data_IF_716144771371
#
_entry.id   IF_716144771371
#
_cell.length_a   1.000
_cell.length_b   1.000
_cell.length_c   1.000
_cell.angle_alpha   90.00
_cell.angle_beta   90.00
_cell.angle_gamma   90.00
#
_symmetry.space_group_name_H-M   'P 1'
#
loop_
_entity.id
_entity.type
_entity.pdbx_description
1 polymer ?
#
# COMPACT_ATOMS: atom_id res chain seq x y z
N UNK A 1 -14.02 7.48 -19.00
CA UNK A 1 -13.18 6.91 -18.24
C UNK A 1 -11.53 7.01 -17.58
N UNK A 2 -11.25 7.14 -16.58
CA UNK A 2 -9.83 7.29 -15.92
C UNK A 2 -8.73 7.03 -16.30
N UNK A 3 -8.68 5.68 -17.30
CA UNK A 3 -7.77 4.79 -17.59
C UNK A 3 -7.05 4.05 -16.61
N UNK A 4 -7.91 3.70 -16.04
CA UNK A 4 -7.47 2.70 -14.70
C UNK A 4 -7.42 1.17 -15.40
N UNK A 5 -6.35 0.43 -15.36
CA UNK A 5 -6.54 -0.30 -16.12
C UNK A 5 -6.25 -2.07 -14.48
N UNK A 6 -5.90 -1.49 -13.45
CA UNK A 6 -6.05 -2.46 -12.47
C UNK A 6 -4.89 -1.85 -11.26
N UNK A 7 -5.06 -2.59 -10.34
CA UNK A 7 -4.09 -2.44 -9.43
C UNK A 7 -4.12 -3.56 -8.07
N UNK A 8 -4.08 -3.13 -6.81
CA UNK A 8 -4.15 -3.96 -5.58
C UNK A 8 -5.61 -3.76 -4.96
N UNK A 9 -6.29 -4.62 -5.03
CA UNK A 9 -7.73 -5.15 -4.38
C UNK A 9 -7.78 -5.32 -2.89
N UNK A 10 -7.46 -4.10 -1.93
CA UNK A 10 -7.26 -4.82 -0.17
C UNK A 10 -8.55 -4.73 0.04
N UNK A 11 -8.33 -6.18 0.69
CA UNK A 11 -9.31 -6.58 1.91
C UNK A 11 -9.13 -6.14 3.56
N UNK A 12 -9.42 -5.43 3.79
CA UNK A 12 -9.29 -4.75 4.77
C UNK A 12 -10.20 -5.06 6.16
N UNK A 13 -9.97 -5.54 7.15
CA UNK A 13 -10.78 -5.81 8.64
C UNK A 13 -11.14 -4.10 9.10
N UNK A 14 -12.57 -3.70 8.76
CA UNK A 14 -12.61 -2.37 9.77
C UNK A 14 -12.53 -2.36 11.27
N UNK A 15 -12.31 -1.17 11.17
CA UNK A 15 -11.72 -1.01 12.78
C UNK A 15 -13.26 -0.40 13.40
N UNK A 16 -13.23 -0.63 14.77
CA UNK A 16 -14.76 -0.40 15.42
C UNK A 16 -14.30 1.36 15.69
N UNK A 17 -13.66 2.27 15.34
CA UNK A 17 -13.88 3.68 15.91
C UNK A 17 -14.31 4.22 15.37
N UNK A 18 -14.88 5.66 15.23
CA UNK A 18 -15.20 6.57 14.67
C UNK A 18 -14.16 7.41 13.77
N UNK A 19 -14.21 6.71 12.18
CA UNK A 19 -13.64 7.54 11.02
C UNK A 19 -13.68 9.01 10.80
N UNK A 20 -15.04 9.63 11.04
CA UNK A 20 -14.79 10.95 11.68
C UNK A 20 -14.62 11.47 12.22
N UNK A 21 -14.22 11.58 13.42
CA UNK A 21 -13.54 11.96 14.67
C UNK A 21 -12.51 11.43 14.25
N UNK A 22 -11.52 10.77 13.78
CA UNK A 22 -10.39 10.83 13.63
C UNK A 22 -9.87 11.86 12.39
N UNK A 23 -10.69 11.12 11.23
CA UNK A 23 -10.17 12.61 10.23
C UNK A 23 -10.47 14.37 10.87
N UNK A 24 -11.17 14.58 11.96
CA UNK A 24 -11.29 15.73 12.06
C UNK A 24 -9.90 16.11 13.30
N UNK A 25 -9.90 14.34 14.13
CA UNK A 25 -8.49 15.03 14.62
C UNK A 25 -6.83 15.40 13.86
N UNK A 26 -7.15 14.99 12.45
CA UNK A 26 -6.00 14.86 12.04
C UNK A 26 -6.11 16.70 11.28
N UNK A 27 -7.20 17.25 10.92
CA UNK A 27 -7.30 18.59 10.83
C UNK A 27 -5.88 19.02 11.31
N UNK A 28 -6.06 18.97 12.61
CA UNK A 28 -5.44 19.51 13.74
C UNK A 28 -3.87 20.41 13.14
N UNK A 29 -3.14 21.15 14.32
CA UNK A 29 -1.56 21.11 13.82
C UNK A 29 -0.82 20.05 14.26
N UNK A 30 -1.12 19.49 15.05
CA UNK A 30 -0.44 17.99 15.55
C UNK A 30 -1.45 17.37 16.22
N UNK A 31 -1.08 15.69 15.99
CA UNK A 31 -2.48 14.59 16.57
C UNK A 31 -1.49 13.43 16.91
N UNK A 32 -1.99 12.42 17.19
CA UNK A 32 -1.74 11.42 17.45
C UNK A 32 -2.89 10.71 17.90
N UNK A 33 -2.90 9.80 16.56
CA UNK A 33 -4.43 8.38 17.09
C UNK A 33 -3.63 7.68 17.76
N UNK A 34 -4.33 7.10 19.00
CA UNK A 34 -4.22 5.65 19.60
C UNK A 34 -3.92 4.83 18.60
N UNK A 35 -3.33 3.75 18.38
CA UNK A 35 -3.66 2.38 17.83
C UNK A 35 -4.59 1.85 18.36
N UNK A 36 -5.61 1.52 17.52
CA UNK A 36 -6.93 0.82 17.79
C UNK A 36 -6.18 -0.39 18.38
N UNK A 37 -7.59 -1.27 19.43
CA UNK A 37 -7.26 -2.90 19.82
C UNK A 37 -7.19 -3.65 18.85
N UNK A 38 -6.68 -4.65 18.88
CA UNK A 38 -6.33 -5.75 17.89
C UNK A 38 -7.91 -6.51 17.95
N UNK A 39 -8.28 -7.11 16.21
CA UNK A 39 -9.53 -7.69 16.05
C UNK A 39 -9.55 -8.97 16.48
N UNK A 40 -10.40 -9.74 16.89
CA UNK A 40 -10.43 -11.14 17.18
C UNK A 40 -10.39 -11.90 15.75
N UNK A 41 -9.59 -13.21 15.63
CA UNK A 41 -9.55 -14.29 14.75
C UNK A 41 -11.12 -14.08 14.02
N UNK A 42 -11.56 -14.81 14.77
CA UNK A 42 -12.97 -15.09 14.36
C UNK A 42 -13.58 -14.11 13.41
N UNK A 43 -13.38 -12.78 14.05
CA UNK A 43 -14.13 -11.49 13.64
C UNK A 43 -13.53 -10.95 12.12
N UNK A 44 -12.22 -11.42 12.31
CA UNK A 44 -11.39 -10.90 11.07
C UNK A 44 -10.97 -11.54 9.85
N UNK A 45 -11.42 -13.50 9.78
CA UNK A 45 -11.57 -13.79 9.46
C UNK A 45 -13.29 -14.13 8.20
N UNK A 46 -14.00 -13.53 9.17
CA UNK A 46 -15.48 -13.04 8.69
C UNK A 46 -15.43 -12.12 7.39
N UNK A 47 -15.02 -10.97 8.60
CA UNK A 47 -14.70 -9.79 7.47
C UNK A 47 -13.60 -10.37 5.81
N UNK A 48 -13.06 -10.81 5.94
CA UNK A 48 -12.32 -11.37 4.59
C UNK A 48 -12.84 -12.08 3.90
N UNK A 49 -13.25 -13.27 4.18
CA UNK A 49 -14.40 -14.22 3.92
C UNK A 49 -15.25 -13.41 2.86
N UNK A 50 -15.94 -12.56 3.15
CA UNK A 50 -17.32 -11.41 2.69
C UNK A 50 -16.45 -11.16 1.79
N UNK A 51 -15.29 -10.70 2.08
CA UNK A 51 -14.64 -9.52 0.93
C UNK A 51 -13.89 -9.92 -0.06
N UNK A 52 -13.61 -11.37 0.15
CA UNK A 52 -12.96 -11.91 -1.01
C UNK A 52 -14.40 -12.58 -1.45
N UNK A 53 -15.50 -12.80 -1.52
CA UNK A 53 -16.32 -13.79 -1.70
C UNK A 53 -16.78 -12.37 -2.95
N UNK A 54 -16.95 -11.31 -2.57
CA UNK A 54 -17.41 -10.24 -3.24
C UNK A 54 -15.98 -10.04 -4.67
N UNK A 55 -15.10 -10.30 -4.46
CA UNK A 55 -13.96 -9.87 -5.22
C UNK A 55 -14.07 -10.60 -6.54
N UNK A 56 -14.59 -12.24 -5.71
CA UNK A 56 -14.32 -13.29 -6.60
C UNK A 56 -15.71 -13.22 -7.56
N UNK A 57 -17.06 -12.85 -7.24
CA UNK A 57 -18.55 -12.44 -7.62
C UNK A 57 -18.27 -11.03 -8.49
N UNK A 58 -17.35 -10.07 -8.78
CA UNK A 58 -17.28 -9.02 -9.60
C UNK A 58 -16.39 -10.26 -11.07
N UNK A 59 -15.40 -10.35 -10.63
CA UNK A 59 -14.59 -11.29 -11.76
C UNK A 59 -15.83 -12.31 -12.21
N UNK A 60 -16.74 -13.17 -11.44
CA UNK A 60 -17.86 -13.68 -12.23
C UNK A 60 -18.72 -13.07 -13.11
N UNK A 61 -18.84 -11.75 -12.48
CA UNK A 61 -19.45 -10.75 -13.31
C UNK A 61 -18.81 -10.24 -14.45
N UNK A 62 -17.33 -10.62 -14.95
CA UNK A 62 -16.63 -10.24 -16.20
C UNK A 62 -16.36 -8.70 -15.65
N UNK A 63 -16.40 -7.84 -14.21
CA UNK A 63 -15.84 -6.86 -13.98
C UNK A 63 -14.39 -6.27 -14.43
N UNK A 64 -13.80 -7.92 -13.65
CA UNK A 64 -12.39 -7.81 -13.37
C UNK A 64 -12.04 -8.86 -13.64
N UNK A 65 -10.53 -9.63 -13.53
CA UNK A 65 -9.93 -10.51 -13.45
C UNK A 65 -9.09 -10.37 -12.14
N UNK A 66 -8.81 -11.45 -11.72
CA UNK A 66 -8.36 -12.06 -10.36
C UNK A 66 -6.55 -12.27 -10.88
N UNK A 67 -5.29 -11.35 -11.16
CA UNK A 67 -4.43 -11.58 -11.66
C UNK A 67 -3.72 -12.57 -10.11
N UNK A 68 -2.84 -13.54 -11.06
CA UNK A 68 -1.70 -14.61 -10.49
C UNK A 68 -0.31 -14.61 -10.62
N UNK A 69 -0.14 -14.03 -11.74
CA UNK A 69 1.14 -13.60 -12.63
C UNK A 69 1.02 -12.20 -13.56
N UNK A 70 2.12 -11.70 -13.67
CA UNK A 70 2.16 -10.74 -14.35
C UNK A 70 1.85 -10.87 -15.62
N UNK A 71 2.01 -12.22 -16.44
CA UNK A 71 0.62 -12.96 -17.77
C UNK A 71 -0.75 -12.34 -17.14
N UNK A 72 -1.10 -12.98 -16.27
CA UNK A 72 -2.25 -12.36 -16.57
C UNK A 72 -3.30 -11.34 -16.41
N UNK A 73 -1.71 -9.97 -15.99
CA UNK A 73 -2.30 -8.64 -15.89
C UNK A 73 -2.28 -8.16 -17.02
N UNK A 74 -0.85 -8.70 -17.49
CA UNK A 74 -1.27 -8.35 -19.36
C UNK A 74 -2.12 -8.83 -20.08
N UNK A 75 -2.63 -10.15 -19.54
CA UNK A 75 -3.75 -11.05 -20.65
C UNK A 75 -5.21 -9.56 -20.07
N UNK A 76 -5.28 -9.18 -19.11
CA UNK A 76 -6.26 -8.95 -18.87
C UNK A 76 -6.73 -7.09 -19.28
N UNK A 77 -5.36 -6.52 -19.65
CA UNK A 77 -5.24 -5.48 -20.39
C UNK A 77 -5.45 -5.47 -21.87
N UNK A 78 -5.18 -6.31 -22.52
CA UNK A 78 -5.45 -6.83 -23.60
C UNK A 78 -6.88 -7.49 -24.10
N UNK A 79 -7.58 -7.93 -22.74
CA UNK A 79 -9.05 -8.00 -23.03
C UNK A 79 -9.90 -6.71 -22.59
N UNK A 80 -9.00 -5.85 -22.51
CA UNK A 80 -9.71 -4.27 -21.91
C UNK A 80 -10.58 -4.46 -20.24
N UNK A 81 -9.83 -5.40 -19.45
CA UNK A 81 -10.71 -5.53 -18.21
C UNK A 81 -9.77 -5.34 -16.90
N UNK A 82 -10.04 -5.25 -15.77
CA UNK A 82 -9.67 -4.54 -15.12
C UNK A 82 -8.71 -5.84 -14.07
N UNK A 83 -6.89 -5.46 -14.04
CA UNK A 83 -6.45 -6.23 -13.21
C UNK A 83 -6.79 -6.61 -12.04
N UNK A 84 -7.24 -7.03 -11.18
CA UNK A 84 -7.07 -7.18 -9.67
C UNK A 84 -5.78 -8.01 -8.99
N UNK A 85 -5.47 -7.57 -8.39
CA UNK A 85 -4.20 -8.21 -7.27
C UNK A 85 -5.16 -7.88 -6.25
N UNK A 86 -5.41 -9.60 -5.64
CA UNK A 86 -5.86 -10.06 -4.40
C UNK A 86 -4.79 -8.88 -3.46
N UNK A 87 -4.92 -8.18 -2.33
CA UNK A 87 -4.14 -7.85 -1.49
C UNK A 87 -5.29 -8.12 -0.13
N UNK A 88 -4.53 -8.35 1.46
CA UNK A 88 -5.04 -7.93 2.62
C UNK A 88 -4.26 -7.12 3.09
N UNK A 89 -5.52 -6.19 3.43
CA UNK A 89 -4.08 -4.92 4.07
C UNK A 89 -4.92 -5.13 6.13
N UNK A 90 -3.57 -5.55 6.65
CA UNK A 90 -3.07 -6.03 7.84
C UNK A 90 -3.36 -7.78 7.59
N UNK A 91 -2.66 -8.29 8.68
CA UNK A 91 -3.14 -9.80 8.82
C UNK A 91 -3.46 -10.61 10.18
N UNK A 92 -4.73 -9.67 10.45
CA UNK A 92 -5.20 -10.37 11.30
C UNK A 92 -6.44 -11.30 11.38
N UNK A 93 -6.55 -11.59 10.02
CA UNK A 93 -7.29 -13.07 9.65
C UNK A 93 -6.47 -14.38 9.63
N UNK A 94 -4.88 -14.09 9.60
CA UNK A 94 -4.16 -15.14 9.61
C UNK A 94 -3.80 -15.55 10.95
N UNK A 95 -4.08 -17.10 11.43
CA UNK A 95 -3.86 -17.52 12.52
C UNK A 95 -2.03 -18.19 12.54
N UNK A 96 -2.15 -17.99 13.86
CA UNK A 96 -0.64 -18.61 14.29
C UNK A 96 0.43 -19.74 13.71
N UNK A 97 -0.81 -20.76 12.79
CA UNK A 97 -0.17 -22.03 12.05
C UNK A 97 -0.06 -21.70 10.82
N UNK A 98 -0.35 -20.14 10.51
CA UNK A 98 -0.21 -19.90 9.02
C UNK A 98 -1.14 -20.83 7.98
N UNK A 99 -1.71 -21.18 8.74
CA UNK A 99 -3.32 -22.17 7.64
C UNK A 99 -4.23 -20.85 6.49
N UNK A 100 -4.53 -20.32 7.75
CA UNK A 100 -4.66 -19.36 6.57
C UNK A 100 -4.39 -18.69 5.22
N UNK A 101 -3.19 -18.13 5.29
CA UNK A 101 -2.15 -17.50 4.59
C UNK A 101 -2.37 -18.97 3.58
N UNK A 102 -2.26 -20.32 3.38
CA UNK A 102 -3.07 -20.88 2.75
C UNK A 102 -3.92 -20.81 1.54
N UNK A 103 -4.84 -21.06 2.58
CA UNK A 103 -5.85 -21.43 2.11
C UNK A 103 -6.13 -20.05 1.23
N UNK A 104 -5.92 -18.88 1.40
CA UNK A 104 -5.88 -17.29 1.15
C UNK A 104 -4.95 -17.13 -0.08
N UNK A 105 -3.90 -17.80 -0.11
CA UNK A 105 -3.05 -17.91 -1.41
C UNK A 105 -3.56 -18.84 -2.19
N UNK A 106 -4.31 -19.76 -1.72
CA UNK A 106 -4.87 -20.62 -2.93
C UNK A 106 -6.27 -19.93 -3.42
N UNK A 107 -6.71 -18.91 -2.93
CA UNK A 107 -8.17 -18.50 -2.98
C UNK A 107 -7.44 -16.98 -4.05
N UNK A 108 -6.33 -16.73 -4.46
CA UNK A 108 -5.75 -16.02 -4.84
C UNK A 108 -4.71 -14.54 -4.51
N UNK A 109 -4.86 -14.29 -3.13
CA UNK A 109 -3.80 -13.95 -2.84
C UNK A 109 -2.56 -13.73 -3.28
N UNK A 110 -2.21 -12.37 -3.51
CA UNK A 110 -0.32 -12.40 -3.99
C UNK A 110 0.32 -11.04 -3.48
N UNK A 111 -0.81 -10.33 -2.49
CA UNK A 111 0.39 -9.89 -1.68
C UNK A 111 -0.46 -9.30 -0.19
N UNK A 112 0.14 -8.81 0.95
CA UNK A 112 -0.08 -8.95 2.13
C UNK A 112 0.93 -8.19 2.64
N UNK A 113 0.06 -7.06 3.86
CA UNK A 113 0.21 -6.09 4.77
C UNK A 113 0.67 -7.01 6.11
N UNK A 114 1.48 -7.04 6.82
CA UNK A 114 1.56 -8.03 8.14
C UNK A 114 0.67 -7.05 9.32
N UNK A 115 0.47 -5.92 9.20
CA UNK A 115 -0.41 -5.00 9.56
C UNK A 115 -0.92 -3.89 8.96
N UNK A 116 -2.67 -3.45 9.62
CA UNK A 116 -2.63 -1.90 9.58
C UNK A 116 -1.71 -0.89 10.59
N UNK A 117 -2.80 0.35 10.43
CA UNK A 117 -2.34 1.09 11.66
C UNK A 117 -3.45 0.38 13.07
N UNK A 118 -2.55 -0.72 13.01
CA UNK A 118 -3.34 -1.50 14.47
C UNK A 118 -2.27 -2.65 14.93
N UNK A 119 -2.39 -3.37 16.07
CA UNK A 119 -1.12 -4.42 16.16
C UNK A 119 -2.20 -5.35 15.34
N UNK A 120 -1.35 -6.54 14.88
CA UNK A 120 -1.54 -8.07 15.19
C UNK A 120 -0.63 -8.99 15.89
N UNK A 121 -0.91 -10.13 15.60
CA UNK A 121 0.01 -11.25 16.18
C UNK A 121 1.52 -11.32 15.67
N UNK A 122 1.23 -10.26 14.48
CA UNK A 122 2.71 -10.75 13.87
C UNK A 122 3.68 -9.25 14.02
N UNK A 123 3.06 -8.12 14.27
CA UNK A 123 3.76 -7.14 15.09
C UNK A 123 2.90 -6.01 15.19
N UNK A 124 3.45 -4.33 15.24
CA UNK A 124 3.01 -3.37 15.45
C UNK A 124 2.88 -2.23 14.13
N UNK A 125 1.74 -1.94 13.97
CA UNK A 125 1.82 -0.72 12.75
C UNK A 125 1.89 0.47 13.74
N UNK A 126 1.73 1.76 12.86
CA UNK A 126 2.37 3.25 13.21
C UNK A 126 1.12 3.79 13.16
N UNK A 127 0.73 4.13 14.69
CA UNK A 127 -0.13 5.34 14.94
C UNK A 127 -0.76 6.62 13.69
N UNK A 128 -1.31 6.63 13.03
CA UNK A 128 -1.21 8.24 12.61
C UNK A 128 -0.91 10.10 13.57
N UNK A 129 0.17 9.62 12.99
CA UNK A 129 0.91 10.95 13.95
C UNK A 129 1.47 11.82 13.61
N UNK A 130 1.46 13.22 13.59
CA UNK A 130 2.17 14.30 13.20
C UNK A 130 2.28 15.54 14.10
N UNK A 131 3.30 16.17 13.72
CA UNK A 131 4.67 15.37 13.62
C UNK A 131 5.49 14.36 14.15
N UNK A 132 5.52 13.34 13.53
CA UNK A 132 5.93 12.28 14.73
C UNK A 132 7.34 11.83 13.18
N UNK A 133 7.79 10.19 13.28
CA UNK A 133 8.37 9.39 12.81
C UNK A 133 7.94 8.40 12.83
N UNK A 134 8.02 7.41 11.96
CA UNK A 134 8.07 5.91 11.71
C UNK A 134 8.53 4.73 13.16
N UNK A 135 9.72 5.73 13.99
CA UNK A 135 9.97 5.09 15.18
C UNK A 135 9.91 4.92 16.52
N UNK A 136 8.57 3.88 16.24
CA UNK A 136 6.98 4.22 17.38
C UNK A 136 7.09 2.73 17.42
N UNK A 137 7.25 2.36 18.91
CA UNK A 137 6.80 0.51 19.04
C UNK A 137 7.75 -0.70 18.52
N UNK A 138 7.62 -1.79 18.92
CA UNK A 138 8.31 -2.30 18.95
C UNK A 138 8.47 -3.19 16.92
N UNK A 139 9.70 -4.08 17.41
CA UNK A 139 9.05 -4.66 15.49
C UNK A 139 8.31 -6.08 15.47
N UNK A 140 8.59 -6.52 14.29
CA UNK A 140 7.81 -7.94 14.11
C UNK A 140 8.18 -8.89 14.93
N UNK A 141 6.65 -9.65 16.09
CA UNK A 141 6.94 -10.85 16.73
C UNK A 141 7.76 -11.77 15.94
N UNK A 142 8.28 -12.99 16.49
CA UNK A 142 8.29 -14.37 16.17
C UNK A 142 7.24 -14.74 15.08
N UNK A 143 6.14 -14.78 15.39
CA UNK A 143 5.04 -14.96 14.29
C UNK A 143 4.87 -14.09 13.13
N UNK A 144 5.86 -12.91 13.23
CA UNK A 144 6.09 -11.90 12.53
C UNK A 144 7.20 -12.74 11.46
N UNK A 145 8.32 -12.87 11.85
CA UNK A 145 9.45 -13.28 11.19
C UNK A 145 9.13 -14.85 10.71
N UNK A 146 8.11 -15.59 10.79
CA UNK A 146 7.59 -16.91 10.16
C UNK A 146 6.85 -16.65 9.08
N UNK A 147 5.89 -15.46 9.06
CA UNK A 147 5.01 -14.87 8.28
C UNK A 147 5.47 -14.70 6.88
N UNK A 148 6.89 -13.90 7.40
CA UNK A 148 7.60 -13.21 6.24
C UNK A 148 8.31 -13.97 5.53
N UNK A 149 8.73 -15.39 6.35
CA UNK A 149 9.50 -16.18 5.64
C UNK A 149 8.50 -16.89 4.85
N UNK A 150 7.34 -17.60 5.45
CA UNK A 150 6.23 -18.16 4.76
C UNK A 150 6.11 -17.48 3.49
N UNK A 151 5.68 -16.07 3.58
CA UNK A 151 4.86 -15.21 1.76
C UNK A 151 6.37 -15.32 1.04
N UNK A 152 7.78 -15.13 1.37
CA UNK A 152 8.98 -15.72 0.01
C UNK A 152 8.71 -17.20 -0.42
N UNK A 153 8.42 -17.91 0.34
CA UNK A 153 8.15 -19.24 0.03
C UNK A 153 7.04 -19.37 -1.21
N UNK A 154 6.22 -18.63 -0.31
CA UNK A 154 4.83 -18.92 -1.44
C UNK A 154 4.68 -18.01 -2.55
N UNK A 155 5.89 -16.87 -2.54
CA UNK A 155 6.02 -15.87 -3.72
C UNK A 155 4.74 -14.63 -3.37
N UNK A 156 4.21 -14.21 -2.15
CA UNK A 156 3.60 -13.11 -1.48
C UNK A 156 4.17 -11.64 -1.25
N UNK A 157 3.62 -10.91 -2.17
CA UNK A 157 4.01 -9.22 -2.01
C UNK A 157 4.19 -8.94 -0.66
N UNK A 158 5.45 -8.73 0.23
CA UNK A 158 5.23 -8.10 1.44
C UNK A 158 5.13 -6.38 1.16
N UNK A 159 3.52 -5.81 1.98
CA UNK A 159 3.74 -4.71 1.87
C UNK A 159 3.95 -3.93 3.42
N UNK A 160 5.18 -2.98 3.10
CA UNK A 160 5.47 -2.49 4.43
C UNK A 160 4.96 -1.21 4.67
N UNK A 161 3.84 -0.83 4.07
CA UNK A 161 3.32 0.39 4.60
C UNK A 161 2.23 0.16 5.72
N UNK A 162 2.30 0.65 6.42
CA UNK A 162 1.79 0.86 8.27
C UNK A 162 2.92 0.22 8.76
N UNK A 163 3.69 -0.38 8.47
CA UNK A 163 4.38 -1.10 9.11
C UNK A 163 5.70 -0.10 10.26
N UNK A 164 5.51 0.43 11.61
CA UNK A 164 6.66 0.65 11.82
C UNK A 164 8.08 0.71 11.91
N UNK A 165 9.28 1.72 12.31
CA UNK A 165 10.44 1.32 11.26
C UNK A 165 11.53 0.25 11.83
N UNK A 166 10.92 -0.38 13.44
CA UNK A 166 11.85 -1.40 13.58
C UNK A 166 11.40 -3.06 13.06
N UNK A 167 9.70 -3.12 13.03
CA UNK A 167 8.98 -4.05 11.91
C UNK A 167 9.76 -3.74 10.16
N UNK A 168 10.02 -2.65 10.10
CA UNK A 168 10.31 -2.40 8.68
C UNK A 168 11.66 -3.88 8.11
N UNK A 169 12.64 -2.94 9.50
CA UNK A 169 14.19 -3.59 9.42
C UNK A 169 14.17 -5.16 9.85
N UNK A 170 13.02 -5.61 10.30
CA UNK A 170 12.84 -6.71 10.69
C UNK A 170 12.24 -7.52 9.35
N UNK A 171 11.61 -6.94 8.16
CA UNK A 171 11.65 -7.82 7.33
C UNK A 171 12.59 -6.99 5.96
N UNK A 172 13.41 -6.00 6.30
CA UNK A 172 14.89 -6.30 5.63
C UNK A 172 15.35 -6.82 6.03
N UNK A 173 15.48 -7.81 7.30
CA UNK A 173 16.41 -8.29 7.95
C UNK A 173 16.27 -10.02 7.10
N UNK A 174 15.10 -10.14 7.22
CA UNK A 174 14.18 -11.64 7.16
C UNK A 174 13.94 -12.25 5.58
N UNK A 175 13.41 -11.25 5.01
CA UNK A 175 12.97 -11.25 3.16
C UNK A 175 13.91 -11.12 2.45
N UNK A 176 14.26 -11.86 1.43
CA UNK A 176 14.59 -12.27 0.52
C UNK A 176 14.10 -11.81 -1.06
N UNK A 177 12.65 -11.11 -1.02
CA UNK A 177 12.03 -10.15 -1.87
C UNK A 177 12.17 -9.28 -2.38
N UNK A 178 11.60 -8.36 -3.26
CA UNK A 178 11.72 -7.04 -3.41
C UNK A 178 11.42 -5.87 -1.83
N UNK A 179 11.97 -5.49 -1.47
CA UNK A 179 11.33 -4.97 -0.10
C UNK A 179 9.78 -3.41 -0.98
N UNK A 180 8.70 -3.99 -0.82
CA UNK A 180 7.36 -2.51 -1.06
C UNK A 180 6.36 -2.41 -0.18
N UNK A 181 6.50 -0.59 -0.44
CA UNK A 181 5.83 0.01 0.10
C UNK A 181 4.58 0.25 -0.80
N UNK A 182 3.53 -0.39 -0.75
CA UNK A 182 2.30 -0.04 -1.90
C UNK A 182 1.92 1.32 -1.91
N UNK A 183 1.63 2.37 -0.74
CA UNK A 183 1.23 3.42 -0.23
C UNK A 183 2.01 3.86 0.87
N UNK A 184 3.34 4.86 0.75
CA UNK A 184 3.53 5.47 1.57
C UNK A 184 4.94 6.84 0.88
N UNK A 185 4.75 8.05 1.73
CA UNK A 185 4.77 8.98 0.93
C UNK A 185 6.74 9.53 1.53
N UNK A 186 6.91 10.68 1.63
CA UNK A 186 8.68 10.85 1.84
C UNK A 186 8.30 11.90 3.38
N UNK A 187 9.31 11.06 4.32
CA UNK A 187 8.88 11.80 5.59
C UNK A 187 9.71 13.33 5.43
N UNK A 188 11.11 13.29 4.66
CA UNK A 188 11.71 14.41 4.96
C UNK A 188 10.79 15.52 4.28
N UNK A 189 9.41 15.26 3.73
CA UNK A 189 8.49 16.25 3.13
C UNK A 189 7.31 16.58 3.89
N UNK A 190 7.10 15.43 4.19
CA UNK A 190 6.00 15.27 5.88
C UNK A 190 6.44 14.52 6.28
N UNK A 191 6.67 15.28 8.01
CA UNK A 191 6.85 14.86 8.88
C UNK A 191 5.82 13.97 9.57
N UNK A 192 5.26 12.70 9.03
CA UNK A 192 3.96 11.89 9.36
C UNK A 192 4.42 10.57 9.62
N UNK A 193 3.85 9.90 10.33
CA UNK A 193 4.43 8.52 11.34
C UNK A 193 4.43 7.75 9.98
N UNK A 194 3.15 7.47 9.11
CA UNK A 194 2.73 6.93 7.72
C UNK A 194 4.31 6.98 6.65
N UNK A 195 4.95 7.95 6.71
CA UNK A 195 6.06 8.29 5.79
C UNK A 195 7.55 7.66 6.00
N UNK A 196 7.70 7.47 5.00
CA UNK A 196 9.38 6.51 5.06
C UNK A 196 10.32 7.47 4.82
N UNK A 197 11.36 7.19 6.29
CA UNK A 197 12.50 8.21 6.38
C UNK A 197 13.36 7.35 5.19
N UNK A 198 14.56 8.72 4.34
CA UNK A 198 15.36 8.48 3.59
C UNK A 198 15.89 7.24 3.59
N UNK A 199 16.57 6.75 5.41
CA UNK A 199 17.26 5.28 5.06
C UNK A 199 15.97 4.04 4.68
N UNK A 200 15.23 4.74 5.00
CA UNK A 200 13.96 3.11 4.86
C UNK A 200 14.15 3.53 3.14
N UNK A 201 13.64 4.45 2.55
CA UNK A 201 13.85 4.20 0.76
C UNK A 201 15.34 4.10 0.09
N UNK A 202 16.46 4.19 0.62
CA UNK A 202 17.28 3.65 0.40
C UNK A 202 17.59 2.29 0.35
N UNK A 203 16.84 2.03 1.45
CA UNK A 203 16.56 0.42 1.57
C UNK A 203 15.86 -0.39 0.47
N UNK A 204 14.90 0.55 0.18
CA UNK A 204 13.66 0.06 -0.68
C UNK A 204 14.49 -0.06 -2.30
N UNK A 205 15.45 1.25 -2.55
CA UNK A 205 16.18 1.47 -3.88
C UNK A 205 17.26 0.18 -3.94
N UNK A 206 18.01 -0.47 -2.33
CA UNK A 206 18.81 -1.26 -3.01
C UNK A 206 18.37 -2.83 -2.94
N UNK A 207 17.01 -2.62 -2.62
CA UNK A 207 16.06 -4.26 -3.00
C UNK A 207 14.96 -3.95 -4.11
N UNK A 208 15.07 -3.16 -4.94
CA UNK A 208 14.78 -2.92 -6.23
C UNK A 208 12.92 -2.41 -5.93
N UNK A 209 12.21 -1.99 -4.89
CA UNK A 209 11.17 -1.79 -4.42
C UNK A 209 10.35 -0.97 -5.19
N UNK A 210 9.08 0.11 -4.61
CA UNK A 210 8.19 0.70 -4.38
C UNK A 210 7.33 1.68 -3.62
N UNK A 211 7.02 2.81 -4.12
CA UNK A 211 5.43 3.24 -3.29
C UNK A 211 5.65 4.61 -3.41
N UNK A 212 4.06 5.06 -3.64
CA UNK A 212 3.50 6.44 -3.57
C UNK A 212 1.95 6.48 -3.00
N UNK A 213 1.89 7.36 -1.71
CA UNK A 213 0.19 7.44 -1.76
C UNK A 213 -0.42 8.44 -2.02
N UNK A 214 -1.47 8.77 -2.20
CA UNK A 214 -2.47 10.07 -2.21
C UNK A 214 -3.22 10.52 -1.36
N UNK A 215 -3.03 9.48 -0.32
CA UNK A 215 -3.70 10.45 1.27
C UNK A 215 -3.22 11.81 1.28
N UNK A 216 -4.16 12.73 1.77
CA UNK A 216 -4.03 14.22 1.98
C UNK A 216 -2.95 14.66 3.03
N UNK A 217 -2.92 14.02 3.99
CA UNK A 217 -2.44 14.24 5.21
C UNK A 217 -0.84 14.17 4.88
N UNK A 218 -0.83 12.49 4.18
CA UNK A 218 0.83 12.09 3.84
C UNK A 218 1.73 12.80 3.09
N UNK A 219 0.67 14.19 2.10
CA UNK A 219 1.71 14.62 0.85
C UNK A 219 1.63 16.33 1.78
N UNK A 220 0.46 16.75 2.27
CA UNK A 220 0.45 17.75 2.95
C UNK A 220 1.66 18.42 3.83
N UNK A 221 2.50 19.15 3.57
CA UNK A 221 3.53 19.53 4.64
C UNK A 221 3.52 20.25 6.15
N UNK A 222 2.07 20.05 6.26
CA UNK A 222 1.27 20.74 7.98
C UNK A 222 0.64 19.29 8.21
N UNK A 223 0.41 18.28 7.27
CA UNK A 223 0.28 16.66 7.77
C UNK A 223 -1.44 16.86 8.14
N UNK A 224 -2.25 17.69 7.55
CA UNK A 224 -3.61 17.82 7.58
C UNK A 224 -4.57 16.99 6.92
N UNK A 225 -5.45 16.33 7.34
CA UNK A 225 -6.41 15.47 6.49
C UNK A 225 -7.24 16.05 5.32
N UNK A 226 -6.83 17.31 4.39
CA UNK A 226 -7.57 18.19 3.82
C UNK A 226 -7.11 18.38 2.32
N UNK A 227 -8.85 17.91 2.15
CA UNK A 227 -8.91 18.09 0.72
C UNK A 227 -8.02 18.32 -0.49
N UNK A 228 -7.96 20.08 0.25
CA UNK A 228 -6.88 21.43 -0.75
C UNK A 228 -5.58 20.81 -0.90
N UNK A 229 -5.23 19.81 -1.59
CA UNK A 229 -3.97 19.70 -1.52
C UNK A 229 -3.69 19.92 -3.20
N UNK A 230 -2.63 20.73 -4.00
CA UNK A 230 -2.50 20.96 -4.98
C UNK A 230 -1.33 19.64 -5.90
N UNK A 231 -1.94 19.76 -6.90
CA UNK A 231 -1.39 18.47 -7.81
C UNK A 231 0.60 18.61 -7.77
N UNK A 232 1.39 19.90 -7.37
CA UNK A 232 2.31 20.23 -7.05
C UNK A 232 2.74 19.54 -5.91
N UNK A 233 2.05 18.94 -4.81
CA UNK A 233 2.49 18.74 -3.86
C UNK A 233 2.99 17.39 -3.83
N UNK A 234 2.21 16.83 -4.72
CA UNK A 234 2.08 15.07 -5.29
C UNK A 234 3.30 15.28 -6.08
N UNK A 235 3.34 15.84 -7.18
CA UNK A 235 5.12 16.10 -8.05
C UNK A 235 5.94 16.53 -6.93
N UNK A 236 5.83 16.94 -5.87
CA UNK A 236 7.01 17.48 -5.48
C UNK A 236 7.32 15.50 -4.36
N UNK A 237 6.40 15.00 -3.68
CA UNK A 237 7.15 13.34 -3.69
C UNK A 237 7.16 12.81 -4.53
N UNK A 238 6.66 12.82 -5.46
CA UNK A 238 7.52 12.17 -7.37
C UNK A 238 8.92 12.32 -7.32
N UNK A 239 9.00 13.40 -7.43
CA UNK A 239 10.57 13.96 -7.70
C UNK A 239 11.39 13.83 -6.82
N UNK A 240 11.12 13.69 -5.42
CA UNK A 240 11.83 13.14 -4.37
C UNK A 240 12.25 11.68 -4.42
N UNK A 241 10.95 11.21 -4.73
CA UNK A 241 11.23 9.87 -4.98
C UNK A 241 12.04 9.01 -5.85
N UNK A 242 11.98 9.99 -6.80
CA UNK A 242 12.48 9.57 -8.56
C UNK A 242 14.01 9.95 -7.85
N UNK A 243 14.63 11.21 -6.94
CA UNK A 243 16.05 11.30 -6.64
C UNK A 243 16.75 10.16 -5.97
N UNK A 244 15.85 9.87 -5.14
CA UNK A 244 16.45 8.77 -4.13
C UNK A 244 16.22 7.22 -4.95
N UNK A 245 15.07 6.83 -5.59
CA UNK A 245 14.54 5.31 -5.77
C UNK A 245 15.10 5.19 -7.08
N UNK A 246 15.27 6.49 -7.99
CA UNK A 246 15.08 6.12 -10.08
C UNK A 246 13.74 6.08 -10.23
N UNK A 247 13.79 5.88 -11.85
CA UNK A 247 12.92 6.08 -12.26
C UNK A 247 12.33 4.56 -12.63
N UNK A 248 12.97 3.64 -11.72
CA UNK A 248 12.61 2.07 -12.60
C UNK A 248 11.51 1.51 -10.59
N UNK A 249 11.66 2.63 -9.72
CA UNK A 249 11.53 1.90 -8.43
C UNK A 249 10.17 2.94 -8.01
N UNK A 250 9.51 3.46 -8.86
CA UNK A 250 8.84 4.66 -8.28
C UNK A 250 7.46 4.07 -8.86
N UNK A 251 6.05 4.15 -8.15
CA UNK A 251 5.10 3.38 -9.05
C UNK A 251 3.87 4.32 -8.33
N UNK A 252 2.47 4.49 -8.54
CA UNK A 252 1.45 5.01 -8.06
C UNK A 252 0.55 3.83 -6.77
N UNK A 253 0.24 4.13 -5.42
CA UNK A 253 -0.53 3.81 -5.01
C UNK A 253 -1.26 4.57 -4.36
N UNK A 254 -2.63 4.56 -4.61
CA UNK A 254 -3.45 5.95 -4.88
C UNK A 254 -4.09 5.81 -3.30
N UNK A 255 -4.27 4.58 -2.44
CA UNK A 255 -5.33 4.65 -1.56
C UNK A 255 -6.41 4.75 -1.13
N UNK A 256 -6.82 4.82 -2.58
CA UNK A 256 -8.80 5.44 -2.61
C UNK A 256 -9.18 4.24 -1.51
N UNK A 257 -10.45 5.14 -1.26
CA UNK A 257 -12.12 4.37 -0.32
C UNK A 257 -11.00 4.59 0.96
N UNK A 258 -9.54 4.82 1.30
CA UNK A 258 -9.52 4.81 2.57
C UNK A 258 -8.91 5.77 3.36
N UNK A 259 -8.74 7.29 2.54
CA UNK A 259 -8.00 8.72 3.05
C UNK A 259 -8.55 9.62 2.09
N UNK A 260 -8.60 10.71 2.80
CA UNK A 260 -9.52 12.37 2.26
C UNK A 260 -8.05 12.12 1.36
N UNK A 261 -8.69 12.52 -0.54
CA UNK A 261 -7.60 12.21 -1.52
C UNK A 261 -7.56 13.83 -1.58
N UNK A 262 -6.80 14.61 -2.39
CA UNK A 262 -6.78 15.86 -3.28
C UNK A 262 -8.38 16.06 -3.84
N UNK A 263 -8.67 17.04 -4.31
CA UNK A 263 -9.76 17.34 -4.76
C UNK A 263 -9.40 17.33 -6.36
N UNK A 264 -8.60 17.18 -6.86
CA UNK A 264 -8.12 16.90 -8.10
C UNK A 264 -7.93 15.35 -8.44
N UNK A 265 -8.27 14.71 -7.51
CA UNK A 265 -7.60 13.15 -7.28
C UNK A 265 -8.64 12.28 -7.12
N UNK A 266 -10.04 12.96 -6.43
CA UNK A 266 -10.98 12.35 -5.79
C UNK A 266 -11.47 11.08 -5.74
N UNK A 267 -11.36 10.58 -7.25
CA UNK A 267 -11.81 9.29 -7.76
C UNK A 267 -11.09 8.98 -8.96
N UNK A 268 -10.94 7.65 -9.26
CA UNK A 268 -10.49 6.85 -10.34
C UNK A 268 -10.31 7.77 -11.92
N UNK A 269 -11.64 8.41 -11.90
CA UNK A 269 -11.75 9.05 -13.38
C UNK A 269 -11.11 10.40 -13.38
N UNK A 270 -10.47 10.93 -12.33
CA UNK A 270 -9.49 12.15 -12.02
C UNK A 270 -8.17 11.70 -12.30
N UNK A 271 -7.43 10.78 -12.43
CA UNK A 271 -6.24 10.09 -12.44
C UNK A 271 -5.62 10.80 -13.95
N UNK A 272 -6.40 11.34 -15.10
CA UNK A 272 -5.68 11.85 -16.41
C UNK A 272 -5.50 12.93 -16.02
N UNK A 273 -5.68 14.06 -14.81
CA UNK A 273 -5.39 14.95 -14.12
C UNK A 273 -3.91 15.04 -13.63
N UNK A 274 -3.58 13.87 -12.88
CA UNK A 274 -2.23 13.69 -12.32
C UNK A 274 -1.19 13.48 -13.89
N UNK A 275 -1.74 12.69 -15.06
CA UNK A 275 -1.18 12.53 -15.93
C UNK A 275 -0.82 14.23 -16.63
N UNK A 276 -1.49 14.45 -16.57
CA UNK A 276 -1.90 15.87 -17.20
C UNK A 276 -0.58 17.08 -16.53
N UNK A 277 -0.84 16.71 -15.63
CA UNK A 277 0.40 17.53 -14.22
C UNK A 277 1.39 17.34 -14.64
N UNK A 278 1.61 15.43 -14.26
CA UNK A 278 3.09 14.87 -15.07
C UNK A 278 3.62 15.20 -16.14
N UNK A 279 2.43 15.92 -17.33
CA UNK A 279 3.45 15.95 -18.81
C UNK A 279 3.82 17.83 -18.38
N UNK A 280 2.96 18.22 -17.70
CA UNK A 280 3.30 19.54 -17.42
C UNK A 280 4.14 20.05 -16.59
N UNK A 281 4.66 19.14 -15.89
CA UNK A 281 5.61 18.95 -15.37
C UNK A 281 7.40 18.65 -15.57
N UNK A 282 6.77 18.41 -16.72
CA UNK A 282 8.14 17.67 -17.77
C UNK A 282 8.46 16.39 -17.56
N UNK A 283 7.66 15.26 -17.15
CA UNK A 283 8.09 14.36 -16.63
C UNK A 283 7.87 13.64 -18.53
N UNK A 284 8.82 13.07 -18.91
CA UNK A 284 8.38 12.30 -20.89
C UNK A 284 7.29 10.77 -20.62
N UNK A 285 6.90 10.82 -21.74
CA UNK A 285 5.65 9.42 -22.17
C UNK A 285 6.43 8.52 -21.20
N UNK A 286 7.80 7.91 -21.51
CA UNK A 286 8.33 6.57 -20.69
C UNK A 286 8.27 6.38 -19.82
N UNK A 287 8.54 7.71 -18.59
CA UNK A 287 8.48 7.80 -16.85
C UNK A 287 7.59 7.77 -16.70
N UNK A 288 6.47 8.88 -17.62
CA UNK A 288 5.05 8.24 -16.75
C UNK A 288 4.52 6.88 -16.98
N UNK A 289 4.76 6.21 -18.01
CA UNK A 289 4.18 4.83 -18.32
C UNK A 289 5.32 4.07 -17.12
N UNK A 290 6.12 4.31 -17.16
CA UNK A 290 6.81 3.55 -15.57
C UNK A 290 6.59 3.56 -14.26
N UNK A 291 5.85 5.27 -13.79
CA UNK A 291 4.98 5.17 -12.65
C UNK A 291 3.86 5.01 -12.73
N UNK A 292 3.01 5.24 -14.16
CA UNK A 292 1.50 4.28 -14.14
C UNK A 292 1.94 2.53 -14.13
N UNK A 293 2.32 2.07 -14.35
CA UNK A 293 2.66 0.75 -14.71
C UNK A 293 3.99 -0.25 -15.28
N UNK A 294 4.74 -0.17 -15.41
CA UNK A 294 6.13 -0.63 -15.98
C UNK A 294 6.72 -1.34 -14.44
N UNK A 295 6.69 0.04 -13.46
CA UNK A 295 7.07 -0.52 -13.00
C UNK A 295 6.86 -1.23 -11.65
N UNK A 296 5.39 -1.39 -11.39
CA UNK A 296 5.06 -2.31 -10.51
C UNK A 296 5.01 -3.45 -11.46
N UNK A 297 4.53 -3.92 -12.97
CA UNK A 297 4.51 -5.54 -12.93
C UNK A 297 6.56 -6.06 -13.14
N UNK A 298 7.22 -4.93 -13.24
CA UNK A 298 8.35 -5.05 -13.17
C UNK A 298 8.82 -6.09 -11.14
N UNK A 299 8.02 -5.32 -10.75
CA UNK A 299 8.28 -5.62 -9.08
C UNK A 299 7.88 -6.84 -8.79
N UNK A 300 6.26 -6.61 -9.27
CA UNK A 300 5.57 -8.13 -9.12
C UNK A 300 6.33 -9.34 -9.84
N UNK A 301 6.67 -8.90 -11.67
CA UNK A 301 7.56 -10.47 -11.99
C UNK A 301 8.74 -10.61 -11.12
N UNK A 302 9.18 -10.08 -10.68
CA UNK A 302 10.36 -10.27 -9.58
C UNK A 302 10.27 -11.17 -8.15
N UNK A 303 8.85 -10.48 -7.74
CA UNK A 303 8.30 -11.23 -6.21
C UNK A 303 7.95 -12.42 -6.71
N UNK A 304 6.93 -12.54 -7.63
CA UNK A 304 6.20 -13.55 -8.04
C UNK A 304 6.98 -14.86 -8.63
N UNK A 305 8.05 -14.68 -9.61
CA UNK A 305 8.48 -15.46 -10.10
C UNK A 305 8.09 -15.90 -11.55
N UNK A 306 7.27 -15.59 -11.56
CA UNK A 306 6.32 -15.92 -12.84
C UNK A 306 5.78 -14.81 -14.31
#
# INVERSE_FOLDING_TARGET
MGGFGGGFFAVYVPSKFDLEFSYQEMEKASYSLPLPEPIEWSEAVAAVASQVTILRELERLGGLTICHSVSDIRSAFEEEKIAAIFHIEGAEAIDPDLHMLEVLHSAGLRSIGPVWSRPTIFGEGVPFSFPSTPDIGSGLTELGIALVKRCNELNIMIDLSHLNEAGFWDVVRHSNAPLVATHSNVHSITQHSRNLTDKQLRAIADSDGMGLNFAAAFLREDGKMLADVPLSQVLKHLDYLLEILGEDRVGLGSDYDGAIMPEELNDLSNLPNLILAMKSHGYDEILIKKLCCENWLRVLQKTWGC
#
